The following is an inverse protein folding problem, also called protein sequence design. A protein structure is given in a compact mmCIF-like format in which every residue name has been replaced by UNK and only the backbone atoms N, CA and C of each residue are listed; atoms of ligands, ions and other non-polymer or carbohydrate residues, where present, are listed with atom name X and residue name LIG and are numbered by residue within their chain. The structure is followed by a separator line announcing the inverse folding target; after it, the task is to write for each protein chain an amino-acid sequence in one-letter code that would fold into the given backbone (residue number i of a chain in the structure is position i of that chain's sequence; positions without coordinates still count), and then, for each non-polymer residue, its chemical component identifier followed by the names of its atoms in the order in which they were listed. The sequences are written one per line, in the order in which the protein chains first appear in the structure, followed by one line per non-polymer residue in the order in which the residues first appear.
data_IF_092434446497
#
_entry.id   IF_092434446497
#
_cell.length_a   1.000
_cell.length_b   1.000
_cell.length_c   1.000
_cell.angle_alpha   90.00
_cell.angle_beta   90.00
_cell.angle_gamma   90.00
#
_symmetry.space_group_name_H-M   'P 1'
#
loop_
_entity.id
_entity.type
_entity.pdbx_description
1 polymer ?
#
# COMPACT_ATOMS: atom_id res chain seq x y z
N UNK A 1 34.86 17.91 25.83
CA UNK A 1 34.43 18.02 27.07
C UNK A 1 33.84 16.18 27.26
N UNK A 2 34.58 15.17 27.45
CA UNK A 2 34.10 13.94 27.38
C UNK A 2 33.28 13.81 28.56
N UNK A 3 31.47 13.55 27.76
CA UNK A 3 30.29 13.08 27.93
C UNK A 3 30.48 11.83 28.33
N UNK A 4 30.48 11.21 29.75
CA UNK A 4 30.45 9.84 29.88
C UNK A 4 29.39 8.87 29.23
N UNK A 5 29.70 7.54 29.01
CA UNK A 5 28.56 7.39 28.29
C UNK A 5 27.29 6.92 28.86
N UNK A 6 26.49 7.19 28.51
CA UNK A 6 25.40 7.03 29.02
C UNK A 6 24.84 5.50 29.17
N UNK A 7 24.40 5.45 30.47
CA UNK A 7 24.34 3.43 30.63
C UNK A 7 23.20 3.41 31.17
N UNK A 8 22.11 2.31 30.86
CA UNK A 8 20.80 1.72 30.68
C UNK A 8 20.31 0.64 32.01
N UNK A 9 19.57 0.71 32.75
CA UNK A 9 19.40 -0.49 33.80
C UNK A 9 18.48 -1.97 33.12
N UNK A 10 18.72 -3.03 33.20
CA UNK A 10 17.60 -3.62 32.93
C UNK A 10 16.14 -3.23 33.86
N UNK A 11 14.68 -2.96 33.22
CA UNK A 11 13.22 -2.89 33.58
C UNK A 11 13.58 -1.23 33.67
N UNK A 12 14.43 -0.38 33.07
CA UNK A 12 14.26 1.20 33.09
C UNK A 12 13.55 1.51 32.08
N UNK A 13 12.55 2.44 32.48
CA UNK A 13 11.70 2.91 31.30
C UNK A 13 12.73 3.86 30.63
N UNK A 14 12.57 4.12 29.29
CA UNK A 14 13.23 5.24 28.50
C UNK A 14 12.65 5.24 27.32
N UNK A 15 12.98 5.99 26.65
CA UNK A 15 12.80 6.67 25.12
C UNK A 15 13.64 6.40 24.01
N UNK A 16 13.17 5.52 22.88
CA UNK A 16 14.10 5.17 22.08
C UNK A 16 13.71 5.50 20.76
N UNK A 17 14.78 5.69 20.17
CA UNK A 17 14.44 6.22 18.02
C UNK A 17 13.74 4.84 17.99
N UNK A 18 13.25 4.82 16.88
CA UNK A 18 13.11 4.18 15.55
C UNK A 18 12.27 5.08 14.38
N UNK A 19 13.64 4.64 13.16
CA UNK A 19 13.44 5.49 12.29
C UNK A 19 14.02 7.38 12.58
N UNK A 20 12.89 8.06 12.50
CA UNK A 20 13.02 9.15 12.87
C UNK A 20 12.37 9.97 14.09
N UNK A 21 11.42 8.91 14.84
CA UNK A 21 10.34 8.87 15.55
C UNK A 21 10.89 8.61 17.02
N UNK A 22 10.65 9.09 17.95
CA UNK A 22 10.80 8.75 19.44
C UNK A 22 9.69 7.90 20.22
N UNK A 23 9.78 6.75 20.82
CA UNK A 23 9.00 5.93 21.40
C UNK A 23 9.15 5.76 22.79
N UNK A 24 7.94 5.49 23.27
CA UNK A 24 8.43 5.07 24.99
C UNK A 24 8.69 3.31 24.87
N UNK A 25 10.04 3.37 25.79
CA UNK A 25 10.71 1.47 25.10
C UNK A 25 10.99 1.80 26.89
N UNK A 26 11.07 0.09 26.98
CA UNK A 26 11.28 -0.33 28.14
C UNK A 26 12.46 -0.88 28.17
N UNK A 27 13.84 -0.87 28.67
CA UNK A 27 15.05 -2.09 28.90
C UNK A 27 14.70 -3.20 29.37
N UNK A 28 14.44 -4.62 28.53
CA UNK A 28 14.93 -5.83 29.01
C UNK A 28 15.80 -6.34 29.60
N UNK A 29 17.24 -6.34 28.70
CA UNK A 29 18.53 -7.02 28.79
C UNK A 29 19.49 -5.49 28.55
N UNK A 30 21.05 -5.30 29.31
CA UNK A 30 22.29 -5.18 28.80
C UNK A 30 23.47 -6.32 28.42
N UNK A 31 23.66 -6.01 27.07
CA UNK A 31 24.66 -6.68 27.19
C UNK A 31 25.84 -6.04 26.08
N UNK A 32 26.71 -6.35 27.11
CA UNK A 32 28.30 -5.33 26.24
C UNK A 32 28.60 -6.45 25.24
N UNK A 33 29.05 -6.38 23.70
CA UNK A 33 29.35 -7.21 22.40
C UNK A 33 30.74 -6.40 22.34
N UNK A 34 32.28 -7.49 22.85
CA UNK A 34 33.33 -7.37 22.45
C UNK A 34 33.50 -6.96 20.61
N UNK A 35 32.42 -7.74 19.97
CA UNK A 35 32.75 -7.84 18.56
C UNK A 35 31.53 -6.82 18.15
N UNK A 36 31.58 -6.62 16.57
CA UNK A 36 30.25 -5.53 16.57
C UNK A 36 28.97 -7.02 16.18
N UNK A 37 28.18 -6.28 16.50
CA UNK A 37 27.07 -6.92 17.17
C UNK A 37 26.05 -7.54 15.53
N UNK A 38 25.47 -8.42 15.25
CA UNK A 38 25.34 -9.45 13.94
C UNK A 38 24.01 -8.17 13.42
N UNK A 39 23.32 -7.66 14.22
CA UNK A 39 21.83 -6.76 13.79
C UNK A 39 22.61 -5.23 13.46
N UNK A 40 23.38 -4.97 14.45
CA UNK A 40 23.63 -3.28 14.53
C UNK A 40 25.48 -2.56 13.88
N UNK A 41 25.78 -3.52 13.79
CA UNK A 41 27.04 -3.75 13.54
C UNK A 41 28.04 -2.73 14.25
N UNK A 42 27.60 -2.49 16.02
CA UNK A 42 28.37 -1.75 16.47
C UNK A 42 28.86 -2.06 17.40
N UNK A 43 30.27 -1.80 17.91
CA UNK A 43 30.80 -2.64 19.13
C UNK A 43 30.32 -1.91 20.45
N UNK A 44 30.18 -2.48 21.89
CA UNK A 44 30.26 -1.64 22.73
C UNK A 44 28.68 -2.32 23.63
N UNK A 45 27.77 -1.45 24.16
CA UNK A 45 27.17 -1.77 25.07
C UNK A 45 25.69 -1.49 24.21
N UNK A 46 25.00 -3.07 24.22
CA UNK A 46 23.89 -3.26 23.51
C UNK A 46 22.45 -3.30 24.38
N UNK A 47 21.19 -2.69 24.13
CA UNK A 47 20.27 -2.27 24.97
C UNK A 47 19.21 -3.26 24.22
N UNK A 48 18.84 -4.39 24.86
CA UNK A 48 17.69 -5.17 24.00
C UNK A 48 16.46 -4.35 25.07
N UNK A 49 15.64 -3.75 23.47
CA UNK A 49 14.46 -2.56 24.13
C UNK A 49 12.66 -3.24 23.59
N UNK A 50 11.86 -3.21 24.74
CA UNK A 50 10.54 -3.33 24.05
C UNK A 50 9.91 -2.24 23.83
N UNK A 51 8.91 -1.74 22.82
CA UNK A 51 8.59 -0.80 22.84
C UNK A 51 6.97 -0.44 23.60
N UNK A 52 6.69 0.27 24.06
CA UNK A 52 5.05 0.53 24.89
C UNK A 52 3.86 0.36 23.70
N UNK A 53 3.09 -0.73 24.37
CA UNK A 53 2.25 -1.07 22.93
C UNK A 53 2.81 -1.91 21.57
N UNK A 54 3.73 -2.26 21.75
CA UNK A 54 4.26 -2.82 20.19
C UNK A 54 4.63 -4.50 20.64
N UNK A 55 4.04 -5.10 19.83
CA UNK A 55 4.48 -6.79 19.78
C UNK A 55 6.06 -7.10 20.09
N UNK A 56 6.05 -7.82 20.89
CA UNK A 56 7.63 -8.49 21.33
C UNK A 56 8.36 -8.98 20.29
N UNK A 57 8.29 -9.21 19.12
CA UNK A 57 8.35 -9.46 17.92
C UNK A 57 9.34 -8.33 17.47
N UNK A 58 8.74 -7.40 17.97
CA UNK A 58 9.31 -5.81 17.31
C UNK A 58 10.80 -5.65 18.43
N UNK A 59 10.81 -6.45 19.04
CA UNK A 59 11.47 -6.52 20.45
C UNK A 59 13.22 -6.53 19.75
N UNK A 60 14.25 -5.26 20.05
CA UNK A 60 15.77 -5.25 19.25
C UNK A 60 16.64 -4.67 20.02
N UNK A 61 17.64 -5.32 19.80
CA UNK A 61 19.50 -4.64 20.52
C UNK A 61 19.43 -3.54 19.47
N UNK A 62 19.68 -2.49 20.18
CA UNK A 62 19.88 -0.83 20.25
C UNK A 62 21.55 -0.47 21.28
N UNK A 63 21.96 0.10 19.95
CA UNK A 63 23.03 1.22 20.71
C UNK A 63 22.40 2.27 21.48
N UNK A 64 23.10 2.30 22.38
CA UNK A 64 23.11 3.48 23.77
C UNK A 64 22.86 4.67 22.71
N UNK A 65 23.05 5.15 21.43
CA UNK A 65 23.20 6.40 20.83
C UNK A 65 21.66 6.48 20.56
N UNK A 66 20.65 5.00 20.14
CA UNK A 66 19.49 5.23 19.72
C UNK A 66 18.17 5.18 21.27
N UNK A 67 18.94 5.36 22.43
CA UNK A 67 18.31 5.32 23.69
C UNK A 67 18.46 6.76 24.64
N UNK A 68 17.41 7.33 24.91
CA UNK A 68 17.20 8.69 25.37
C UNK A 68 16.82 8.03 26.68
N UNK A 69 17.47 8.89 28.15
CA UNK A 69 17.00 8.64 29.44
C UNK A 69 15.33 9.42 29.77
N UNK A 70 14.33 8.86 30.59
CA UNK A 70 13.27 9.24 30.55
C UNK A 70 13.37 10.89 31.76
N UNK A 71 13.31 11.87 30.72
CA UNK A 71 13.39 13.29 31.76
C UNK A 71 12.36 14.33 30.51
N UNK A 72 12.18 15.29 31.41
CA UNK A 72 10.69 15.92 30.99
C UNK A 72 12.13 16.58 29.40
N UNK A 73 13.21 16.83 29.22
CA UNK A 73 13.89 17.48 27.96
C UNK A 73 13.50 16.19 26.50
N UNK A 74 13.88 15.40 27.00
CA UNK A 74 13.53 14.13 26.05
C UNK A 74 12.11 13.88 25.63
N UNK A 75 11.26 14.12 26.62
CA UNK A 75 9.65 13.88 26.73
C UNK A 75 9.35 15.28 25.75
N UNK A 76 10.01 16.30 25.72
CA UNK A 76 9.38 17.36 25.00
C UNK A 76 9.94 17.38 23.64
N UNK A 77 11.14 16.78 23.30
CA UNK A 77 11.36 16.35 22.04
C UNK A 77 10.79 15.11 21.29
N UNK A 78 10.12 13.98 21.96
CA UNK A 78 8.85 12.94 21.57
C UNK A 78 8.19 13.80 21.33
N UNK A 79 7.95 14.77 21.86
CA UNK A 79 6.01 15.63 21.42
C UNK A 79 5.86 16.20 19.84
N UNK A 80 7.48 17.24 20.40
CA UNK A 80 7.98 17.92 19.36
C UNK A 80 7.64 17.03 17.97
N UNK A 81 8.29 16.06 17.84
CA UNK A 81 8.62 15.00 16.72
C UNK A 81 7.05 14.96 16.37
N UNK A 82 6.64 14.01 17.44
CA UNK A 82 5.06 13.78 16.55
C UNK A 82 4.18 14.82 16.11
N UNK A 83 4.00 16.14 16.73
CA UNK A 83 3.14 17.02 16.65
C UNK A 83 3.89 17.77 14.71
N UNK A 84 5.20 17.50 14.76
CA UNK A 84 5.54 18.48 13.32
C UNK A 84 5.62 16.98 12.22
N UNK A 85 4.74 15.73 12.77
CA UNK A 85 4.57 14.63 11.61
C UNK A 85 3.16 14.59 11.24
N UNK A 86 2.32 15.39 12.39
CA UNK A 86 0.77 16.11 12.23
C UNK A 86 0.75 17.17 11.37
N UNK A 87 1.89 17.63 10.80
CA UNK A 87 1.50 19.18 10.11
C UNK A 87 2.01 18.57 8.84
N UNK A 88 0.90 18.69 7.43
CA UNK A 88 1.41 18.65 6.13
C UNK A 88 2.19 19.51 5.88
N UNK A 89 3.35 19.51 5.28
CA UNK A 89 4.55 20.52 5.28
C UNK A 89 3.59 21.37 3.80
N UNK A 90 3.11 22.70 4.43
CA UNK A 90 2.82 23.67 3.86
C UNK A 90 3.90 24.82 3.04
N UNK A 91 3.57 24.67 2.19
CA UNK A 91 4.88 25.68 1.25
C UNK A 91 5.56 27.00 1.81
N UNK A 92 6.60 26.86 2.40
CA UNK A 92 7.27 28.50 2.59
C UNK A 92 6.76 29.15 1.84
N UNK A 93 6.03 30.61 2.02
CA UNK A 93 6.44 31.92 1.63
C UNK A 93 6.31 32.80 3.06
N UNK A 94 7.16 33.94 2.72
CA UNK A 94 7.15 35.08 3.66
C UNK A 94 5.78 35.80 3.97
N UNK A 95 5.28 35.81 4.97
CA UNK A 95 5.43 37.82 5.59
C UNK A 95 5.14 37.66 7.01
N UNK A 96 5.58 39.04 7.26
CA UNK A 96 5.62 39.84 8.29
C UNK A 96 4.51 39.92 9.10
N UNK A 97 4.47 40.26 10.83
CA UNK A 97 3.70 40.91 11.21
C UNK A 97 3.07 40.33 12.55
N UNK A 98 3.41 40.99 13.28
CA UNK A 98 2.39 41.06 14.98
C UNK A 98 1.52 40.24 15.46
N UNK A 99 1.85 39.93 16.94
CA UNK A 99 1.56 40.65 18.07
C UNK A 99 -0.50 40.77 18.57
N UNK A 100 -0.74 39.50 19.19
CA UNK A 100 -1.70 40.18 20.29
C UNK A 100 -2.05 38.97 21.25
N UNK A 101 -1.89 39.28 22.52
CA UNK A 101 -2.48 38.86 23.24
C UNK A 101 -3.45 38.24 23.84
N UNK A 102 -4.09 37.37 23.96
CA UNK A 102 -4.85 37.17 25.64
C UNK A 102 -5.29 36.21 26.53
N UNK A 103 -4.68 36.08 27.46
CA UNK A 103 -5.63 35.63 29.00
C UNK A 103 -5.58 34.51 29.30
N UNK A 104 -4.95 34.05 30.13
CA UNK A 104 -5.12 33.00 31.08
C UNK A 104 -6.45 32.82 31.90
N UNK A 105 -6.89 31.41 31.80
CA UNK A 105 -7.84 31.10 32.68
C UNK A 105 -7.71 30.00 33.07
N UNK A 106 -7.22 30.36 34.49
CA UNK A 106 -7.04 29.27 35.78
C UNK A 106 -8.34 28.51 36.01
N UNK A 107 -8.37 27.07 36.35
CA UNK A 107 -9.80 26.36 36.47
C UNK A 107 -9.49 25.31 36.84
N UNK A 108 -9.48 25.06 37.91
CA UNK A 108 -9.02 23.77 38.61
C UNK A 108 -10.44 22.82 38.84
N UNK A 109 -9.93 21.84 38.64
CA UNK A 109 -10.69 20.02 39.77
C UNK A 109 -11.98 19.41 38.88
N UNK A 110 -12.15 18.69 38.04
CA UNK A 110 -12.81 17.40 39.25
C UNK A 110 -12.16 16.42 37.77
N UNK A 111 -12.43 15.20 39.18
CA UNK A 111 -11.48 13.30 38.53
C UNK A 111 -12.40 13.20 37.69
N UNK A 112 -12.40 13.10 36.44
CA UNK A 112 -13.80 11.84 35.72
C UNK A 112 -12.15 10.81 35.18
N UNK A 113 -12.88 9.78 36.08
CA UNK A 113 -11.45 8.27 35.42
C UNK A 113 -13.03 8.10 34.31
N UNK A 114 -12.22 8.30 32.70
CA UNK A 114 -12.66 7.97 31.73
C UNK A 114 -11.81 6.36 31.91
N UNK A 115 -12.69 5.41 32.24
CA UNK A 115 -12.29 4.35 31.78
C UNK A 115 -12.00 4.25 29.97
N UNK A 116 -10.94 4.43 29.82
CA UNK A 116 -10.47 3.92 28.26
C UNK A 116 -11.41 2.61 27.77
N UNK A 117 -12.28 2.83 26.77
CA UNK A 117 -12.79 1.30 26.30
C UNK A 117 -11.34 0.58 25.70
N UNK A 118 -11.23 -0.35 26.35
CA UNK A 118 -9.81 -1.33 25.88
C UNK A 118 -10.94 -2.49 24.71
N UNK A 119 -11.28 -1.53 23.75
CA UNK A 119 -12.08 -2.39 22.52
C UNK A 119 -11.43 -1.76 21.37
N UNK A 120 -10.60 -3.00 20.70
CA UNK A 120 -10.42 -3.29 18.98
C UNK A 120 -9.06 -2.88 19.00
N UNK A 121 -7.98 -3.65 19.19
CA UNK A 121 -6.62 -3.49 18.82
C UNK A 121 -6.48 -4.99 17.94
N UNK A 122 -7.85 -5.69 17.79
CA UNK A 122 -7.41 -7.28 16.95
C UNK A 122 -8.27 -6.83 15.70
N UNK A 123 -8.01 -5.29 15.55
CA UNK A 123 -9.00 -5.17 13.93
C UNK A 123 -7.93 -4.36 13.31
N UNK A 124 -6.84 -4.04 13.28
CA UNK A 124 -5.99 -4.14 12.20
C UNK A 124 -5.77 -4.83 10.92
N UNK A 125 -6.72 -4.47 10.20
CA UNK A 125 -7.42 -5.26 8.67
C UNK A 125 -5.90 -5.41 8.49
N UNK A 126 -5.43 -6.51 8.17
CA UNK A 126 -3.95 -6.21 7.16
C UNK A 126 -4.42 -5.55 5.94
N UNK A 127 -3.28 -4.82 5.78
CA UNK A 127 -2.99 -3.47 4.81
C UNK A 127 -1.96 -4.22 3.52
N UNK A 128 -2.58 -4.16 2.53
CA UNK A 128 -2.13 -4.37 1.58
C UNK A 128 -1.27 -3.14 0.66
N UNK A 129 -0.05 -3.05 1.23
CA UNK A 129 0.87 -1.66 0.21
C UNK A 129 2.03 -2.46 -0.11
N UNK A 130 1.73 -1.73 -1.76
CA UNK A 130 3.03 -2.45 -2.62
C UNK A 130 3.39 -0.69 -3.07
N UNK A 131 4.10 -0.89 -3.64
CA UNK A 131 4.70 -0.03 -5.00
C UNK A 131 4.61 -0.22 -5.91
N UNK A 132 4.11 1.05 -7.36
CA UNK A 132 3.86 0.23 -8.25
C UNK A 132 5.28 1.00 -8.73
N UNK A 133 5.24 0.16 -10.02
CA UNK A 133 6.86 0.61 -10.75
C UNK A 133 6.56 1.61 -11.68
N UNK A 134 7.73 2.62 -11.96
CA UNK A 134 7.51 3.92 -12.15
C UNK A 134 6.55 4.15 -13.65
N UNK A 135 7.20 3.45 -14.68
CA UNK A 135 6.86 2.87 -15.74
C UNK A 135 5.39 2.72 -16.06
N UNK A 136 4.95 1.59 -15.15
CA UNK A 136 3.43 1.66 -15.08
C UNK A 136 2.27 2.18 -14.18
N UNK A 137 2.99 3.72 -13.59
CA UNK A 137 2.50 4.87 -13.27
C UNK A 137 2.57 5.56 -14.15
N UNK A 138 3.02 5.83 -15.19
CA UNK A 138 3.29 6.47 -16.62
C UNK A 138 1.92 6.04 -17.32
N UNK A 139 2.10 4.91 -17.51
CA UNK A 139 0.96 4.28 -18.16
C UNK A 139 -0.21 4.76 -17.70
N UNK A 140 -0.45 4.34 -16.46
CA UNK A 140 -1.78 5.02 -15.66
C UNK A 140 -2.59 6.32 -15.63
N UNK A 141 -1.02 7.41 -16.00
CA UNK A 141 -1.54 8.33 -16.02
C UNK A 141 -1.79 8.69 -17.29
N UNK A 142 -1.32 8.40 -18.67
CA UNK A 142 -1.46 8.40 -20.13
C UNK A 142 -2.82 7.38 -20.43
N UNK A 143 -3.25 6.06 -19.79
CA UNK A 143 -4.29 5.78 -19.77
C UNK A 143 -5.58 6.48 -19.47
N UNK A 144 -5.47 7.11 -18.01
CA UNK A 144 -6.44 8.44 -17.37
C UNK A 144 -6.67 9.30 -18.47
N UNK A 145 -5.20 10.14 -18.90
CA UNK A 145 -5.71 11.33 -19.94
C UNK A 145 -6.50 11.31 -21.34
N UNK A 146 -5.52 9.82 -21.93
CA UNK A 146 -6.36 8.92 -23.49
C UNK A 146 -7.57 8.77 -23.33
N UNK A 147 -8.44 8.38 -22.33
CA UNK A 147 -9.53 8.06 -21.88
C UNK A 147 -10.60 9.17 -21.48
N UNK A 148 -10.33 9.89 -20.87
CA UNK A 148 -11.08 11.11 -20.16
C UNK A 148 -10.84 12.38 -20.65
N UNK A 149 -9.71 12.55 -21.62
CA UNK A 149 -9.73 14.08 -21.93
C UNK A 149 -9.78 14.09 -23.29
N UNK A 150 -8.89 12.95 -23.91
CA UNK A 150 -8.64 12.55 -25.26
C UNK A 150 -9.78 12.02 -26.13
N UNK A 151 -11.30 11.62 -25.30
CA UNK A 151 -12.16 10.79 -25.67
C UNK A 151 -11.81 9.43 -26.86
N UNK A 152 -10.30 8.56 -26.59
CA UNK A 152 -9.87 7.50 -27.03
C UNK A 152 -10.42 6.31 -26.05
N UNK A 153 -10.45 5.57 -26.88
CA UNK A 153 -11.21 3.80 -26.02
C UNK A 153 -9.95 2.72 -26.46
N UNK A 154 -9.75 1.97 -25.34
CA UNK A 154 -9.08 0.33 -25.54
C UNK A 154 -9.78 -0.15 -26.86
N UNK A 155 -9.04 -1.03 -27.84
CA UNK A 155 -9.62 -1.37 -28.76
C UNK A 155 -10.16 -2.87 -28.15
N UNK A 156 -11.49 -3.04 -28.49
CA UNK A 156 -11.71 -4.44 -28.12
C UNK A 156 -12.72 -5.33 -28.94
N UNK A 157 -12.21 -6.34 -29.17
CA UNK A 157 -11.49 -7.27 -28.12
C UNK A 157 -9.87 -7.27 -28.03
N UNK A 158 -9.38 -7.19 -26.81
CA UNK A 158 -7.65 -7.29 -26.60
C UNK A 158 -7.22 -8.24 -27.20
N UNK A 159 -5.78 -8.41 -27.52
CA UNK A 159 -4.80 -9.35 -28.16
C UNK A 159 -3.51 -8.57 -27.48
N UNK A 160 -2.65 -9.51 -26.48
CA UNK A 160 -3.19 -9.78 -25.35
C UNK A 160 -4.18 -9.55 -24.67
N UNK A 161 -5.15 -10.82 -23.91
CA UNK A 161 -6.40 -10.68 -23.04
C UNK A 161 -6.30 -10.61 -21.53
N UNK A 162 -6.45 -10.81 -20.54
CA UNK A 162 -6.34 -10.93 -19.30
C UNK A 162 -5.92 -12.46 -19.34
N UNK A 163 -6.81 -13.32 -19.60
CA UNK A 163 -6.33 -14.45 -19.39
C UNK A 163 -5.24 -15.13 -20.08
N UNK A 164 -4.93 -14.41 -21.24
CA UNK A 164 -3.30 -15.08 -21.88
C UNK A 164 -2.33 -14.18 -21.06
N UNK A 165 -3.05 -13.10 -20.54
CA UNK A 165 -1.56 -12.33 -19.40
C UNK A 165 -1.63 -13.49 -18.44
N UNK A 166 -2.39 -13.90 -18.03
CA UNK A 166 -2.49 -14.71 -16.63
C UNK A 166 -1.39 -15.44 -16.41
N UNK A 167 -2.15 -16.19 -17.66
CA UNK A 167 -1.33 -17.83 -18.55
C UNK A 167 0.34 -17.74 -18.46
N UNK A 168 0.48 -16.18 -19.09
CA UNK A 168 1.57 -15.70 -19.40
C UNK A 168 2.89 -15.67 -17.85
N UNK A 169 1.76 -15.02 -16.90
CA UNK A 169 2.82 -14.90 -15.80
C UNK A 169 3.04 -16.16 -14.92
N UNK A 170 2.11 -17.00 -14.84
CA UNK A 170 1.69 -18.35 -14.41
C UNK A 170 3.20 -19.29 -15.08
N UNK A 171 3.72 -19.69 -16.06
CA UNK A 171 4.66 -19.56 -16.72
C UNK A 171 6.27 -18.74 -16.73
N UNK A 172 5.93 -17.13 -16.49
CA UNK A 172 7.01 -16.60 -16.05
C UNK A 172 7.56 -16.86 -14.47
N UNK A 173 6.63 -16.95 -13.34
CA UNK A 173 7.08 -17.62 -11.71
C UNK A 173 7.40 -19.23 -12.31
N UNK A 174 6.83 -19.90 -13.06
CA UNK A 174 7.49 -21.34 -13.01
C UNK A 174 9.11 -21.50 -13.21
N UNK A 175 9.15 -20.73 -14.27
CA UNK A 175 11.00 -20.18 -14.90
C UNK A 175 11.98 -19.25 -14.07
N UNK A 176 11.08 -18.64 -12.86
CA UNK A 176 11.68 -17.82 -11.67
C UNK A 176 12.63 -18.56 -11.29
N UNK A 177 14.45 -18.08 -11.09
CA UNK A 177 15.43 -18.45 -10.28
C UNK A 177 14.90 -18.37 -9.09
N UNK A 178 14.20 -17.91 -8.72
CA UNK A 178 13.74 -17.19 -7.02
C UNK A 178 12.41 -17.11 -7.24
N UNK A 179 11.48 -18.61 -6.83
CA UNK A 179 9.88 -17.78 -7.37
C UNK A 179 9.22 -17.48 -5.34
N UNK A 180 8.00 -16.58 -5.74
CA UNK A 180 7.61 -16.74 -4.09
C UNK A 180 7.59 -17.56 -3.69
N UNK A 181 6.87 -17.42 -2.24
CA UNK A 181 6.70 -18.41 -1.53
C UNK A 181 5.75 -19.35 -1.99
N UNK A 182 5.52 -20.33 -1.08
CA UNK A 182 4.40 -21.35 -1.83
C UNK A 182 3.47 -21.31 -3.57
N UNK A 183 4.87 -21.79 -4.01
CA UNK A 183 4.44 -22.04 -5.37
C UNK A 183 2.44 -22.91 -5.72
N UNK A 184 2.12 -23.86 -4.92
CA UNK A 184 0.93 -24.38 -4.87
C UNK A 184 -0.16 -23.79 -4.67
N UNK A 185 0.22 -22.32 -4.63
CA UNK A 185 -0.83 -21.44 -4.06
C UNK A 185 -1.40 -20.61 -5.06
N UNK A 186 -0.28 -20.40 -6.17
CA UNK A 186 -0.42 -19.10 -7.31
C UNK A 186 -1.56 -19.62 -8.43
N UNK A 187 -2.17 -20.87 -8.89
CA UNK A 187 -3.51 -20.88 -9.35
C UNK A 187 -4.45 -20.37 -8.77
N UNK A 188 -4.38 -20.01 -7.38
CA UNK A 188 -5.42 -19.95 -6.72
C UNK A 188 -5.69 -18.37 -6.69
N UNK A 189 -4.08 -17.62 -6.50
CA UNK A 189 -4.43 -16.23 -6.73
C UNK A 189 -4.29 -16.16 -8.04
N UNK A 190 -4.33 -17.15 -9.26
CA UNK A 190 -4.82 -16.41 -10.49
C UNK A 190 -6.18 -16.17 -10.58
N UNK A 191 -6.55 -17.66 -9.90
CA UNK A 191 -8.16 -17.37 -10.38
C UNK A 191 -8.85 -16.29 -9.26
N UNK A 192 -8.56 -15.75 -8.54
CA UNK A 192 -9.08 -15.17 -7.39
C UNK A 192 -8.95 -13.71 -8.38
N UNK A 193 -7.53 -13.66 -9.02
CA UNK A 193 -7.39 -12.38 -9.72
C UNK A 193 -8.47 -12.02 -11.11
N UNK A 194 -8.41 -13.32 -11.45
CA UNK A 194 -9.43 -13.51 -12.93
C UNK A 194 -11.09 -13.31 -12.11
N UNK A 195 -11.24 -14.07 -11.34
CA UNK A 195 -12.87 -13.81 -10.99
C UNK A 195 -13.16 -12.35 -10.20
N UNK A 196 -11.74 -12.30 -9.68
CA UNK A 196 -12.16 -10.25 -8.80
C UNK A 196 -12.27 -9.21 -10.43
N UNK A 197 -11.55 -9.44 -11.38
CA UNK A 197 -11.05 -8.96 -12.48
C UNK A 197 -13.01 -8.74 -12.85
N UNK A 198 -13.78 -10.16 -13.25
CA UNK A 198 -14.90 -9.94 -14.06
C UNK A 198 -15.53 -9.67 -13.05
N UNK A 199 -16.16 -9.44 -12.33
CA UNK A 199 -16.79 -9.02 -10.92
C UNK A 199 -16.48 -7.57 -11.01
N UNK A 200 -15.93 -6.95 -10.83
CA UNK A 200 -15.11 -5.44 -10.13
C UNK A 200 -15.46 -4.95 -11.73
N UNK A 201 -14.65 -5.11 -12.75
CA UNK A 201 -14.65 -4.85 -14.30
C UNK A 201 -16.18 -3.60 -14.48
N UNK A 202 -17.29 -3.83 -14.28
CA UNK A 202 -18.48 -3.40 -14.74
C UNK A 202 -18.60 -2.34 -13.54
N UNK A 203 -18.28 -2.61 -12.21
CA UNK A 203 -18.45 -1.81 -11.12
C UNK A 203 -17.55 -0.48 -10.90
N UNK A 204 -16.04 -1.01 -10.79
CA UNK A 204 -14.99 -0.27 -10.34
C UNK A 204 -13.88 0.19 -11.30
N UNK A 205 -14.04 -0.77 -12.26
CA UNK A 205 -12.73 -0.43 -13.28
C UNK A 205 -12.80 0.44 -14.54
N UNK A 206 -14.05 0.58 -14.95
CA UNK A 206 -14.44 1.41 -15.97
C UNK A 206 -14.51 2.94 -15.71
N UNK A 207 -13.87 3.98 -16.48
CA UNK A 207 -14.19 4.97 -16.45
C UNK A 207 -15.52 5.88 -16.94
N UNK A 208 -16.12 6.85 -16.67
CA UNK A 208 -17.46 6.79 -17.10
C UNK A 208 -17.63 6.91 -19.19
N UNK A 209 -16.79 7.37 -19.50
CA UNK A 209 -16.47 7.23 -21.01
C UNK A 209 -16.58 5.96 -21.54
N UNK A 210 -16.02 5.36 -20.83
CA UNK A 210 -16.23 3.75 -21.37
C UNK A 210 -17.18 3.13 -21.08
N UNK A 211 -18.30 3.61 -20.38
CA UNK A 211 -19.59 2.75 -19.94
C UNK A 211 -20.26 2.33 -21.42
N UNK A 212 -20.68 3.26 -22.44
CA UNK A 212 -20.91 3.05 -23.32
C UNK A 212 -20.54 1.61 -24.17
N UNK A 213 -19.11 1.47 -24.29
CA UNK A 213 -18.71 0.78 -24.97
C UNK A 213 -18.73 -0.90 -23.95
N UNK A 214 -18.76 -0.61 -23.02
CA UNK A 214 -18.94 -1.86 -21.94
C UNK A 214 -20.29 -2.30 -22.25
N UNK A 215 -21.19 -1.49 -22.35
CA UNK A 215 -22.53 -2.00 -22.58
C UNK A 215 -22.97 -2.41 -24.11
N UNK A 216 -21.94 -1.86 -25.09
CA UNK A 216 -22.26 -2.82 -26.18
C UNK A 216 -21.67 -4.38 -26.28
N UNK A 217 -20.39 -4.36 -25.67
CA UNK A 217 -19.50 -5.28 -25.23
C UNK A 217 -21.03 -6.43 -24.73
N UNK A 218 -21.44 -6.03 -23.72
CA UNK A 218 -22.27 -7.10 -23.30
C UNK A 218 -23.49 -7.51 -23.39
N UNK A 219 -23.79 -6.02 -24.93
CA UNK A 219 -24.88 -6.67 -25.21
C UNK A 219 -24.68 -7.54 -26.66
N UNK A 220 -23.23 -7.86 -27.24
CA UNK A 220 -22.67 -8.55 -28.08
C UNK A 220 -22.46 -9.73 -27.89
N UNK A 221 -21.67 -10.02 -26.65
CA UNK A 221 -21.58 -10.91 -26.27
C UNK A 221 -21.93 -12.07 -24.28
N UNK A 222 -22.99 -10.61 -23.94
CA UNK A 222 -23.75 -11.66 -22.85
C UNK A 222 -25.07 -11.55 -23.00
N UNK A 223 -25.45 -10.62 -23.31
CA UNK A 223 -27.13 -10.22 -23.54
C UNK A 223 -27.70 -10.03 -25.25
N UNK A 224 -26.81 -10.78 -25.87
CA UNK A 224 -27.86 -10.32 -27.35
C UNK A 224 -28.11 -11.41 -27.86
N UNK A 225 -28.98 -11.25 -28.55
CA UNK A 225 -29.93 -11.96 -29.63
C UNK A 225 -29.07 -13.05 -30.07
N UNK A 226 -27.91 -12.83 -30.39
CA UNK A 226 -26.94 -14.01 -30.81
C UNK A 226 -26.23 -14.92 -30.08
N UNK A 227 -26.07 -14.92 -28.88
CA UNK A 227 -25.22 -15.46 -28.09
C UNK A 227 -26.24 -16.70 -27.52
N UNK A 228 -24.52 -17.88 -27.19
CA UNK A 228 -25.49 -18.75 -27.35
C UNK A 228 -25.86 -19.08 -25.71
N UNK A 229 -26.40 -19.35 -24.87
CA UNK A 229 -26.51 -19.36 -23.60
C UNK A 229 -25.84 -20.41 -22.84
N UNK A 230 -24.76 -20.06 -22.26
CA UNK A 230 -23.70 -20.98 -21.79
C UNK A 230 -22.73 -21.13 -21.93
N UNK A 231 -22.20 -20.36 -23.65
CA UNK A 231 -20.77 -20.10 -23.78
C UNK A 231 -20.64 -18.30 -23.80
N UNK A 232 -21.04 -17.75 -22.87
CA UNK A 232 -20.86 -16.49 -22.77
C UNK A 232 -19.16 -15.94 -22.02
N UNK A 233 -18.36 -15.47 -22.75
CA UNK A 233 -17.17 -15.07 -22.52
C UNK A 233 -16.72 -14.56 -21.49
N UNK A 234 -16.01 -15.04 -20.61
CA UNK A 234 -15.55 -14.03 -19.16
C UNK A 234 -15.13 -12.63 -19.67
N UNK A 235 -15.03 -11.91 -18.54
CA UNK A 235 -14.87 -10.09 -19.18
C UNK A 235 -13.49 -10.47 -19.76
N UNK A 236 -12.24 -11.30 -18.48
CA UNK A 236 -11.30 -11.30 -19.04
C UNK A 236 -10.55 -12.21 -19.90
N UNK A 237 -11.40 -12.33 -21.02
CA UNK A 237 -11.27 -12.72 -22.07
C UNK A 237 -11.27 -11.49 -23.02
N UNK A 238 -11.83 -10.61 -22.67
CA UNK A 238 -12.51 -9.49 -23.93
C UNK A 238 -11.43 -8.52 -23.66
N UNK A 239 -10.84 -8.02 -22.30
CA UNK A 239 -10.29 -7.17 -21.93
C UNK A 239 -8.84 -7.46 -21.75
N UNK A 240 -7.48 -6.07 -21.52
CA UNK A 240 -6.52 -6.39 -21.62
C UNK A 240 -5.77 -6.07 -20.48
N UNK A 241 -4.45 -5.86 -20.68
CA UNK A 241 -3.73 -5.49 -19.23
C UNK A 241 -3.71 -3.83 -18.79
N UNK A 242 -4.65 -2.76 -19.55
CA UNK A 242 -4.60 -1.71 -19.05
C UNK A 242 -5.65 -1.45 -17.86
N UNK A 243 -7.30 -2.51 -17.83
CA UNK A 243 -8.20 -2.67 -17.02
C UNK A 243 -7.35 -3.74 -15.83
N UNK A 244 -6.55 -4.50 -15.97
CA UNK A 244 -5.83 -5.25 -15.36
C UNK A 244 -5.41 -4.47 -13.81
N UNK A 245 -4.52 -3.85 -15.01
CA UNK A 245 -3.51 -2.46 -14.17
C UNK A 245 -4.33 -1.78 -13.41
N UNK A 246 -5.39 -1.34 -13.75
CA UNK A 246 -6.35 -0.15 -13.14
C UNK A 246 -6.78 -1.23 -11.40
N UNK A 247 -7.42 -2.14 -11.90
CA UNK A 247 -7.42 -3.22 -10.58
C UNK A 247 -6.76 -3.31 -9.46
N UNK A 248 -5.41 -3.62 -10.39
CA UNK A 248 -4.45 -3.99 -9.33
C UNK A 248 -4.33 -2.67 -8.62
N UNK A 249 -4.32 -1.21 -8.94
CA UNK A 249 -4.41 -0.23 -7.82
C UNK A 249 -5.47 -0.11 -7.22
N UNK A 250 -6.54 -0.56 -7.12
CA UNK A 250 -7.90 -0.81 -6.51
C UNK A 250 -7.49 -2.35 -5.26
N UNK A 251 -6.80 -2.80 -5.71
CA UNK A 251 -7.03 -4.31 -4.50
C UNK A 251 -6.65 -3.82 -3.61
N UNK A 252 -5.86 -2.85 -2.67
CA UNK A 252 -5.34 -2.29 -1.51
C UNK A 252 -6.76 -1.90 -0.61
N UNK A 253 -7.70 -1.40 -1.25
CA UNK A 253 -9.21 -1.11 -0.89
C UNK A 253 -10.09 -2.63 -0.40
N UNK A 254 -9.93 -3.14 -1.64
CA UNK A 254 -10.56 -4.34 -1.70
C UNK A 254 -9.78 -5.73 -0.29
N UNK A 255 -8.95 -5.82 -0.51
CA UNK A 255 -7.81 -6.81 0.58
C UNK A 255 -8.54 -6.05 1.86
N UNK A 256 -8.47 -5.17 2.26
CA UNK A 256 -8.87 -4.13 3.54
C UNK A 256 -10.41 -4.46 3.81
N UNK A 257 -11.10 -4.93 2.86
CA UNK A 257 -12.66 -4.96 3.17
C UNK A 257 -12.57 -7.11 3.23
N UNK A 258 -11.71 -7.34 2.99
CA UNK A 258 -11.33 -8.83 3.37
C UNK A 258 -10.96 -9.07 4.88
N UNK A 259 -11.67 -10.97 4.78
CA UNK A 259 -11.35 -11.18 5.99
C UNK A 259 -9.63 -12.25 6.08
N UNK A 260 -9.01 -11.99 4.80
CA UNK A 260 -7.69 -12.46 5.01
C UNK A 260 -6.83 -12.06 6.17
N UNK A 261 -6.31 -13.29 6.64
CA UNK A 261 -5.14 -12.94 7.98
C UNK A 261 -3.97 -12.19 7.29
N UNK A 262 -3.13 -12.04 8.11
CA UNK A 262 -1.81 -11.02 7.78
C UNK A 262 -0.86 -12.22 6.89
N UNK A 263 -0.60 -13.01 6.96
CA UNK A 263 0.30 -14.54 6.38
C UNK A 263 -0.25 -14.43 4.86
N UNK A 264 -1.31 -14.77 4.72
CA UNK A 264 -2.05 -14.80 3.22
C UNK A 264 -1.74 -13.60 2.55
N UNK A 265 -2.08 -12.34 3.41
CA UNK A 265 -2.12 -10.35 2.76
C UNK A 265 0.08 -10.77 2.25
N UNK A 266 0.15 -11.34 3.11
CA UNK A 266 1.78 -11.01 3.01
C UNK A 266 2.18 -11.84 1.50
N UNK A 267 1.63 -13.40 1.49
CA UNK A 267 2.03 -14.05 0.27
C UNK A 267 1.06 -13.52 -0.87
N UNK A 268 -0.18 -12.71 -0.87
CA UNK A 268 -0.73 -12.25 -1.91
C UNK A 268 -0.10 -10.97 -2.83
N UNK A 269 0.72 -10.21 -1.39
CA UNK A 269 1.48 -8.79 -1.48
C UNK A 269 2.89 -9.33 -2.18
N UNK A 270 3.63 -10.60 -2.44
CA UNK A 270 4.51 -10.86 -2.93
C UNK A 270 3.98 -11.27 -4.95
N UNK A 271 3.46 -12.17 -4.68
CA UNK A 271 2.57 -12.83 -5.92
C UNK A 271 2.21 -11.15 -6.91
N UNK A 272 1.44 -10.35 -6.18
CA UNK A 272 1.05 -9.04 -6.51
C UNK A 272 2.63 -8.07 -7.07
N UNK A 273 3.69 -7.85 -6.39
CA UNK A 273 4.78 -6.93 -6.52
C UNK A 273 5.35 -8.15 -7.93
N UNK A 274 5.28 -9.86 -8.22
CA UNK A 274 6.30 -9.73 -9.45
C UNK A 274 5.14 -9.64 -10.06
N UNK A 275 4.20 -9.69 -10.53
CA UNK A 275 3.08 -9.52 -11.61
C UNK A 275 3.34 -8.12 -12.09
N UNK A 276 3.57 -6.97 -11.06
CA UNK A 276 3.89 -5.86 -11.47
C UNK A 276 5.15 -5.48 -12.34
N UNK A 277 6.08 -6.57 -11.90
CA UNK A 277 7.39 -6.50 -12.18
C UNK A 277 7.46 -7.26 -13.65
N UNK A 278 6.93 -8.29 -13.89
CA UNK A 278 6.27 -9.17 -15.18
C UNK A 278 5.63 -7.87 -16.46
N UNK A 279 4.66 -7.77 -15.59
CA UNK A 279 3.92 -6.13 -16.43
C UNK A 279 5.06 -5.09 -16.80
N UNK A 280 5.83 -4.65 -16.15
CA UNK A 280 7.00 -3.43 -16.02
C UNK A 280 7.71 -3.87 -17.79
N UNK A 281 7.90 -5.47 -17.52
CA UNK A 281 9.01 -6.10 -18.14
C UNK A 281 8.26 -5.97 -19.59
N UNK A 282 7.72 -6.41 -19.88
CA UNK A 282 6.54 -6.67 -21.30
C UNK A 282 6.02 -5.66 -21.80
N UNK A 283 5.83 -4.40 -21.08
CA UNK A 283 5.05 -3.80 -20.95
C UNK A 283 4.71 -3.14 -23.14
N UNK A 284 5.99 -3.24 -23.67
CA UNK A 284 5.57 -2.94 -24.66
C UNK A 284 4.69 -4.25 -25.76
N UNK A 285 4.81 -5.09 -25.29
CA UNK A 285 3.83 -6.62 -26.02
C UNK A 285 2.52 -6.92 -25.19
N UNK A 286 2.47 -6.17 -23.95
CA UNK A 286 0.79 -6.29 -23.56
C UNK A 286 0.22 -4.93 -23.69
N UNK A 287 0.58 -3.43 -23.41
CA UNK A 287 -0.39 -2.92 -23.43
C UNK A 287 -0.44 -2.00 -24.90
N UNK A 288 -1.87 -2.05 -25.17
CA UNK A 288 -1.95 -0.98 -26.10
C UNK A 288 -1.22 0.34 -26.60
N UNK A 289 0.02 0.93 -27.57
CA UNK A 289 0.30 2.11 -27.64
C UNK A 289 -0.77 3.10 -27.95
N UNK A 290 -1.31 2.86 -29.03
CA UNK A 290 -2.08 4.28 -29.30
C UNK A 290 -3.68 3.72 -29.37
N UNK A 291 -4.37 4.53 -28.78
CA UNK A 291 -5.69 4.31 -28.65
C UNK A 291 -6.78 4.64 -29.44
N UNK A 292 -7.57 4.10 -30.04
CA UNK A 292 -8.70 4.40 -30.86
C UNK A 292 -9.52 5.37 -30.55
N UNK A 293 -9.44 7.12 -31.54
CA UNK A 293 -10.30 7.95 -31.32
C UNK A 293 -12.04 7.39 -31.70
N UNK A 294 -12.62 8.01 -30.27
CA UNK A 294 -14.16 7.68 -30.35
C UNK A 294 -14.88 8.30 -31.29
N UNK A 295 -15.54 7.52 -32.00
CA UNK A 295 -16.35 8.97 -33.04
C UNK A 295 -17.43 9.47 -32.73
N UNK A 296 -18.39 10.27 -33.15
CA UNK A 296 -18.99 11.37 -32.72
C UNK A 296 -20.31 10.87 -32.21
N UNK A 297 -20.55 9.66 -33.00
CA UNK A 297 -21.19 8.96 -32.28
C UNK A 297 -21.72 8.64 -31.04
N UNK A 298 -20.24 7.84 -30.47
CA UNK A 298 -20.11 7.42 -29.65
C UNK A 298 -20.29 8.48 -28.28
N UNK A 299 -19.31 9.58 -28.68
CA UNK A 299 -19.03 10.78 -28.07
C UNK A 299 -20.41 11.16 -27.34
N UNK A 300 -21.28 10.98 -28.39
CA UNK A 300 -23.05 11.80 -27.77
C UNK A 300 -23.44 10.69 -26.93
N UNK A 301 -23.54 9.55 -26.68
CA UNK A 301 -24.06 8.74 -26.53
C UNK A 301 -23.38 8.49 -24.92
N UNK A 302 -21.99 8.69 -25.08
CA UNK A 302 -21.26 8.40 -23.31
C UNK A 302 -21.03 9.90 -22.59
N UNK A 303 -21.07 10.96 -23.32
CA UNK A 303 -21.78 12.84 -22.49
C UNK A 303 -23.49 12.39 -21.90
N UNK A 304 -24.33 11.70 -23.13
CA UNK A 304 -25.36 12.01 -22.52
C UNK A 304 -25.52 11.02 -21.18
#
# INVERSE_FOLDING_TARGET
MSTAPVTFNPNERVLCYHGPMVYEAKVLKSEDHPDPHPKTGSIGPHYLVHYKGWKQTWDEWVPPARLLKWNETNLALQKNLQANVAKPSAKSTKHDGKQSERRKGDGTGSRGVKRGRDEDDNSRKPDLKFNIPEPLKVLLVDDWEAVTKNSQLVTLPRNPNVETLLDRYKSYIMNLAKPPPFPQVLPQIISGLQAYFDKSLGANLLYRFERAQYAEVRKRYITGPDVQVGTEPEMSSIYGAEHLLRMIVSLPGIVASSTLDGESVSILREYIIELLNFMAQEKENIFQVEYDSASPAYQNVARS
#
